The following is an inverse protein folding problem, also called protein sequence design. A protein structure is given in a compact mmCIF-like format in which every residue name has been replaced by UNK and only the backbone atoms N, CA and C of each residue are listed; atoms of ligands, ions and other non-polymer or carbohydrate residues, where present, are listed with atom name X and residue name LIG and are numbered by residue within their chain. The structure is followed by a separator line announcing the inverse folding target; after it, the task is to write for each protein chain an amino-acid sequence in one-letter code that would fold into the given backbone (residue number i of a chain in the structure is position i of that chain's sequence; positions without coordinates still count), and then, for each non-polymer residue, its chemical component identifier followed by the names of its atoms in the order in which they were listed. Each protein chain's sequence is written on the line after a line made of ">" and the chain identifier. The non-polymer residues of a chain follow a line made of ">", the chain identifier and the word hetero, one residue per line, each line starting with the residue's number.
data_IF_273672509546
#
_entry.id   IF_273672509546
#
_cell.length_a   1.000
_cell.length_b   1.000
_cell.length_c   1.000
_cell.angle_alpha   90.00
_cell.angle_beta   90.00
_cell.angle_gamma   90.00
#
_symmetry.space_group_name_H-M   'P 1'
#
loop_
_entity.id
_entity.type
_entity.pdbx_description
1 polymer ?
#
# COMPACT_ATOMS: atom_id res chain seq x y z
N UNK A 1 26.64 -45.65 31.10
CA UNK A 1 25.26 -44.13 31.15
C UNK A 1 26.23 -43.25 29.88
N UNK A 2 26.59 -44.09 29.09
CA UNK A 2 27.57 -43.33 27.93
C UNK A 2 26.78 -43.09 26.51
N UNK A 3 25.47 -43.64 26.73
CA UNK A 3 24.67 -43.49 25.18
C UNK A 3 23.83 -42.71 25.00
N UNK A 4 23.83 -41.53 26.39
CA UNK A 4 22.23 -40.65 26.42
C UNK A 4 22.91 -39.31 25.63
N UNK A 5 24.26 -39.22 24.95
CA UNK A 5 24.99 -38.22 24.40
C UNK A 5 24.85 -38.33 22.84
N UNK A 6 24.56 -39.29 22.29
CA UNK A 6 24.34 -40.06 20.68
C UNK A 6 22.70 -39.95 20.35
N UNK A 7 21.77 -39.78 21.36
CA UNK A 7 20.49 -39.94 20.77
C UNK A 7 20.03 -37.89 21.08
N UNK A 8 20.88 -37.32 22.13
CA UNK A 8 20.09 -36.22 21.95
C UNK A 8 20.81 -35.41 21.26
N UNK A 9 21.74 -35.68 20.31
CA UNK A 9 22.24 -34.61 19.09
C UNK A 9 21.24 -34.23 17.87
N UNK A 10 21.02 -35.77 17.47
CA UNK A 10 19.58 -35.73 16.50
C UNK A 10 18.47 -35.40 16.90
N UNK A 11 17.88 -35.59 18.01
CA UNK A 11 16.82 -35.08 18.71
C UNK A 11 17.20 -33.48 18.39
N UNK A 12 17.62 -32.47 18.82
CA UNK A 12 18.01 -31.05 18.90
C UNK A 12 17.75 -30.87 17.67
N UNK A 13 18.78 -31.72 16.93
CA UNK A 13 18.40 -30.87 15.19
C UNK A 13 17.03 -31.28 14.86
N UNK A 14 16.51 -32.28 15.19
CA UNK A 14 15.18 -32.56 15.22
C UNK A 14 13.90 -31.09 15.33
N UNK A 15 14.28 -31.21 16.68
CA UNK A 15 13.11 -29.82 17.26
C UNK A 15 13.86 -28.76 16.54
N UNK A 16 14.84 -28.21 16.22
CA UNK A 16 15.55 -26.75 15.58
C UNK A 16 14.42 -26.92 14.26
N UNK A 17 14.51 -28.09 13.01
CA UNK A 17 14.55 -27.91 12.37
C UNK A 17 12.42 -27.63 12.12
N UNK A 18 12.01 -28.63 13.37
CA UNK A 18 10.70 -28.58 13.45
C UNK A 18 10.14 -27.26 13.66
N UNK A 19 10.92 -26.32 14.44
CA UNK A 19 10.78 -25.01 14.59
C UNK A 19 11.03 -24.03 13.17
N UNK A 20 12.12 -24.27 12.63
CA UNK A 20 12.07 -23.30 11.78
C UNK A 20 11.14 -23.76 10.54
N UNK A 21 10.66 -24.88 10.35
CA UNK A 21 9.48 -25.00 9.34
C UNK A 21 8.05 -24.44 10.01
N UNK A 22 8.03 -24.53 11.26
CA UNK A 22 6.78 -23.61 12.02
C UNK A 22 6.92 -21.92 11.80
N UNK A 23 7.79 -21.83 11.51
CA UNK A 23 8.21 -20.29 11.12
C UNK A 23 7.97 -19.40 9.91
N UNK A 24 7.91 -20.42 8.89
CA UNK A 24 7.45 -20.04 7.71
C UNK A 24 5.99 -19.80 7.84
N UNK A 25 5.73 -18.10 8.09
CA UNK A 25 4.51 -17.39 7.39
C UNK A 25 4.25 -18.03 6.55
N UNK A 26 3.06 -18.13 5.47
CA UNK A 26 2.20 -17.87 4.64
C UNK A 26 2.84 -16.33 3.81
N UNK A 27 3.74 -16.89 2.52
CA UNK A 27 3.91 -15.39 2.07
C UNK A 27 2.62 -14.36 1.61
N UNK A 28 3.46 -12.99 2.87
CA UNK A 28 2.28 -12.00 2.84
C UNK A 28 1.42 -12.03 1.36
N UNK A 29 0.38 -11.15 1.52
CA UNK A 29 -0.13 -10.48 -0.04
C UNK A 29 0.82 -9.46 0.05
N UNK A 30 1.07 -9.81 -1.97
CA UNK A 30 1.84 -8.71 -2.15
C UNK A 30 1.03 -7.79 -2.67
N UNK A 31 0.87 -7.07 -2.26
CA UNK A 31 0.40 -5.60 -3.08
C UNK A 31 0.80 -4.20 -3.09
N UNK A 32 0.40 -3.96 -4.05
CA UNK A 32 1.26 -2.23 -3.93
C UNK A 32 -0.02 -1.25 -4.55
N UNK A 33 -0.27 -0.21 -3.39
CA UNK A 33 -1.48 0.79 -3.53
C UNK A 33 -0.45 1.63 -4.48
N UNK A 34 -1.33 2.28 -5.41
CA UNK A 34 -0.78 3.55 -6.57
C UNK A 34 -2.07 4.41 -6.10
N UNK A 35 -1.67 5.32 -5.80
CA UNK A 35 -2.61 6.86 -5.70
C UNK A 35 -2.59 7.73 -6.61
N UNK A 36 -3.43 7.87 -7.75
CA UNK A 36 -3.70 8.47 -8.77
C UNK A 36 -4.04 10.07 -8.11
N UNK A 37 -2.96 11.16 -8.35
CA UNK A 37 -3.77 12.51 -8.53
C UNK A 37 -3.84 12.96 -9.57
N UNK A 38 -5.31 13.31 -10.02
CA UNK A 38 -5.53 13.81 -11.71
C UNK A 38 -5.84 15.40 -11.39
N UNK A 39 -5.30 15.73 -10.20
CA UNK A 39 -5.91 17.34 -9.99
C UNK A 39 -4.88 18.55 -10.52
N UNK A 40 -3.39 17.90 -10.25
CA UNK A 40 -2.08 18.73 -10.63
C UNK A 40 -1.31 18.55 -11.92
N UNK A 41 -1.32 19.27 -13.37
CA UNK A 41 -0.45 18.95 -14.14
C UNK A 41 0.42 20.27 -14.71
N UNK A 42 1.25 19.94 -15.39
CA UNK A 42 2.07 20.75 -16.43
C UNK A 42 2.02 21.69 -17.84
N UNK A 43 1.99 22.64 -18.10
CA UNK A 43 1.85 23.01 -19.57
C UNK A 43 3.38 23.10 -20.07
N UNK A 44 3.45 23.37 -20.83
CA UNK A 44 4.64 23.24 -22.18
C UNK A 44 5.46 24.38 -21.64
N UNK A 45 5.20 25.52 -20.79
CA UNK A 45 6.25 26.35 -19.97
C UNK A 45 6.57 25.99 -18.57
N UNK A 46 6.49 24.57 -18.26
CA UNK A 46 6.26 23.98 -17.13
C UNK A 46 5.44 24.67 -15.87
N UNK A 47 4.79 25.51 -16.05
CA UNK A 47 3.74 25.90 -15.10
C UNK A 47 2.78 25.25 -14.96
N UNK A 48 2.11 25.14 -13.61
CA UNK A 48 1.30 24.67 -12.90
C UNK A 48 -0.33 24.39 -13.38
N UNK A 49 -0.84 23.73 -13.82
CA UNK A 49 -2.37 23.44 -14.29
C UNK A 49 -2.99 22.68 -13.22
N UNK A 50 -4.12 23.78 -12.95
CA UNK A 50 -4.58 23.05 -11.27
C UNK A 50 -6.31 22.51 -12.38
N UNK A 51 -6.58 21.23 -12.19
CA UNK A 51 -8.32 20.71 -12.32
C UNK A 51 -8.87 20.57 -11.24
N UNK A 52 -10.30 20.12 -11.75
CA UNK A 52 -11.09 19.83 -10.63
C UNK A 52 -11.09 18.57 -9.88
N UNK A 53 -11.19 18.39 -8.83
CA UNK A 53 -11.32 17.36 -8.04
C UNK A 53 -12.42 16.03 -9.12
N UNK A 54 -12.34 15.33 -8.44
CA UNK A 54 -13.42 13.58 -8.70
C UNK A 54 -12.85 12.64 -9.93
N UNK A 55 -11.65 12.92 -10.32
CA UNK A 55 -10.85 12.04 -11.42
C UNK A 55 -9.98 11.25 -10.74
N UNK A 56 -9.50 11.10 -9.01
CA UNK A 56 -8.50 10.31 -9.16
C UNK A 56 -9.01 9.26 -8.95
N UNK A 57 -7.64 8.20 -8.44
CA UNK A 57 -7.73 6.61 -8.43
C UNK A 57 -6.97 6.32 -7.16
N UNK A 58 -7.27 5.07 -6.32
CA UNK A 58 -6.40 4.60 -5.72
C UNK A 58 -6.59 2.94 -6.49
N UNK A 59 -5.35 2.82 -6.91
CA UNK A 59 -5.34 1.18 -7.92
C UNK A 59 -4.96 0.48 -6.56
N UNK A 60 -5.25 -1.08 -6.43
CA UNK A 60 -4.42 -1.77 -5.78
C UNK A 60 -4.07 -3.34 -6.76
N UNK A 61 -2.24 -3.46 -6.85
CA UNK A 61 -1.67 -3.99 -7.74
C UNK A 61 -1.34 -5.23 -7.11
N UNK A 62 -2.34 -6.28 -7.12
CA UNK A 62 -1.35 -8.05 -7.09
C UNK A 62 -0.17 -8.43 -7.64
N UNK A 63 1.40 -8.35 -6.86
CA UNK A 63 2.52 -8.41 -7.62
C UNK A 63 2.88 -10.05 -6.99
N UNK A 64 1.93 -10.86 -6.69
CA UNK A 64 1.95 -12.47 -6.29
C UNK A 64 2.69 -13.51 -7.42
N UNK A 65 2.91 -12.89 -8.71
CA UNK A 65 3.54 -13.04 -9.98
C UNK A 65 4.22 -12.15 -10.23
N UNK A 66 5.98 -12.16 -9.90
CA UNK A 66 6.66 -10.65 -10.28
C UNK A 66 6.90 -10.43 -11.68
N UNK A 67 6.26 -11.61 -12.54
CA UNK A 67 6.40 -11.57 -13.99
C UNK A 67 5.11 -10.93 -14.55
N UNK A 68 4.24 -11.15 -13.92
CA UNK A 68 2.66 -10.62 -14.39
C UNK A 68 2.12 -9.86 -13.21
N UNK A 69 2.47 -8.99 -12.75
CA UNK A 69 1.66 -8.10 -11.69
C UNK A 69 0.37 -7.74 -12.47
N UNK A 70 -0.86 -7.88 -11.56
CA UNK A 70 -1.92 -7.70 -12.23
C UNK A 70 -3.34 -6.56 -11.16
N UNK A 71 -3.81 -5.23 -11.90
CA UNK A 71 -4.21 -4.60 -11.67
C UNK A 71 -6.13 -5.58 -10.66
N UNK A 72 -5.96 -5.09 -9.46
CA UNK A 72 -7.23 -6.02 -8.65
C UNK A 72 -8.04 -5.62 -8.57
N UNK A 73 -8.02 -4.58 -8.20
CA UNK A 73 -9.00 -3.38 -7.83
C UNK A 73 -8.77 -1.78 -8.40
N UNK A 74 -9.26 -1.06 -8.64
CA UNK A 74 -9.10 0.12 -8.95
C UNK A 74 -10.27 1.02 -8.36
N UNK A 75 -10.13 1.95 -7.21
CA UNK A 75 -11.17 2.83 -6.62
C UNK A 75 -11.24 3.91 -6.83
N UNK A 76 -12.34 4.61 -6.82
CA UNK A 76 -12.66 6.14 -7.41
C UNK A 76 -12.72 6.91 -6.20
N UNK A 77 -11.64 7.15 -5.46
CA UNK A 77 -11.26 7.40 -4.19
C UNK A 77 -10.52 9.06 -4.42
N UNK A 78 -10.40 9.70 -3.67
CA UNK A 78 -9.93 11.35 -3.69
C UNK A 78 -8.64 10.95 -2.90
N UNK A 79 -7.60 11.45 -3.22
CA UNK A 79 -6.22 11.14 -2.82
C UNK A 79 -5.39 12.42 -3.01
N UNK A 80 -3.79 12.70 -2.34
CA UNK A 80 -3.10 13.51 -2.95
C UNK A 80 -1.70 13.63 -2.46
N UNK A 81 -1.26 13.71 -4.08
CA UNK A 81 0.32 13.39 -4.14
C UNK A 81 0.95 14.78 -3.42
N UNK A 82 -0.02 15.91 -3.13
CA UNK A 82 0.68 17.28 -1.85
C UNK A 82 0.36 17.06 -0.45
N UNK A 83 1.39 17.59 -0.17
CA UNK A 83 0.88 17.51 1.49
C UNK A 83 2.41 17.07 2.35
N UNK A 84 2.47 17.29 3.68
CA UNK A 84 3.83 16.25 4.19
C UNK A 84 3.69 15.19 4.16
N UNK A 85 4.74 14.74 3.93
CA UNK A 85 5.30 13.39 3.22
C UNK A 85 4.64 12.25 3.66
N UNK A 86 4.37 11.28 2.73
CA UNK A 86 3.58 9.83 2.47
C UNK A 86 2.02 9.73 2.87
N UNK A 87 1.10 9.62 2.37
CA UNK A 87 -0.10 9.30 1.63
C UNK A 87 -0.92 8.39 1.84
N UNK A 88 -0.09 6.98 1.43
CA UNK A 88 -0.08 5.70 1.46
C UNK A 88 0.74 4.84 2.35
N UNK A 89 0.01 3.53 2.58
CA UNK A 89 0.34 2.68 3.44
C UNK A 89 -0.40 0.94 3.26
N UNK A 90 0.75 0.17 2.87
CA UNK A 90 -0.38 -0.91 4.01
C UNK A 90 0.06 -1.67 4.93
N UNK A 91 -0.75 -1.90 6.07
CA UNK A 91 -0.17 -2.44 7.20
C UNK A 91 0.68 -3.50 7.01
N UNK A 92 1.84 -3.33 8.22
CA UNK A 92 2.17 -4.99 8.59
C UNK A 92 1.66 -5.79 8.25
N UNK A 93 0.62 -6.53 8.64
CA UNK A 93 -0.27 -7.80 8.40
C UNK A 93 -1.23 -8.06 7.21
N UNK A 94 -0.50 -6.60 6.43
CA UNK A 94 -1.29 -6.70 5.04
C UNK A 94 -3.03 -6.79 5.17
N UNK A 95 -3.06 -6.36 5.83
CA UNK A 95 -5.12 -6.44 5.60
C UNK A 95 -5.49 -5.10 5.47
N UNK A 96 -4.82 -4.29 5.62
CA UNK A 96 -5.27 -2.96 5.29
C UNK A 96 -4.65 -2.23 4.52
N UNK A 97 -4.81 -1.36 3.75
CA UNK A 97 -4.34 -0.21 2.65
C UNK A 97 -5.12 1.22 3.54
N UNK A 98 -4.14 2.12 3.87
CA UNK A 98 -4.67 3.75 4.59
C UNK A 98 -4.01 4.58 3.04
N UNK A 99 -5.41 5.43 2.81
CA UNK A 99 -4.62 6.40 2.05
C UNK A 99 -5.26 7.78 2.84
N UNK A 100 -4.54 8.71 2.51
CA UNK A 100 -4.97 10.11 2.88
C UNK A 100 -5.28 11.14 1.50
N UNK A 101 -6.46 11.79 2.15
CA UNK A 101 -6.25 12.77 0.95
C UNK A 101 -6.09 14.08 1.68
N UNK A 102 -4.65 14.74 1.69
CA UNK A 102 -4.44 15.94 2.39
C UNK A 102 -4.96 17.25 1.93
N UNK A 103 -5.39 17.43 0.99
CA UNK A 103 -5.62 18.49 0.25
C UNK A 103 -7.24 18.33 -0.66
N UNK A 104 -8.11 19.56 -0.40
CA UNK A 104 -9.02 19.49 -0.69
C UNK A 104 -9.41 20.73 -1.56
N UNK A 105 -9.70 20.86 -2.60
CA UNK A 105 -9.75 21.72 -4.62
C UNK A 105 -11.13 22.60 -4.05
N UNK A 106 -10.76 23.85 -4.24
CA UNK A 106 -12.09 24.69 -4.26
C UNK A 106 -11.50 25.47 -5.81
N UNK A 107 -13.09 26.38 -5.52
CA UNK A 107 -12.82 27.51 -6.83
C UNK A 107 -12.73 28.47 -5.95
N UNK A 108 -11.06 29.02 -6.28
CA UNK A 108 -10.82 30.61 -6.37
C UNK A 108 -10.92 31.13 -7.79
N UNK A 109 -11.80 31.77 -7.99
CA UNK A 109 -12.33 32.88 -8.83
C UNK A 109 -12.45 32.16 -10.33
N UNK A 110 -11.57 32.21 -10.96
CA UNK A 110 -12.18 31.41 -12.56
C UNK A 110 -10.87 30.12 -12.22
N UNK A 111 -10.15 29.54 -11.11
CA UNK A 111 -8.63 28.92 -11.03
C UNK A 111 -9.58 27.88 -9.99
N UNK A 112 -8.78 27.16 -9.82
CA UNK A 112 -8.93 26.05 -8.63
C UNK A 112 -7.42 26.32 -7.71
N UNK A 113 -8.41 26.32 -6.65
CA UNK A 113 -6.71 26.02 -5.34
C UNK A 113 -6.89 25.19 -4.64
N UNK A 114 -5.65 24.49 -3.98
CA UNK A 114 -5.86 23.49 -2.92
C UNK A 114 -5.80 23.99 -1.24
N UNK A 115 -6.70 23.44 -0.32
CA UNK A 115 -6.69 24.18 1.10
C UNK A 115 -6.28 22.35 1.64
N UNK A 116 -5.97 22.63 2.56
CA UNK A 116 -5.98 22.24 3.75
C UNK A 116 -7.39 20.77 3.79
N UNK A 117 -6.80 19.20 3.66
CA UNK A 117 -7.95 18.33 3.95
C UNK A 117 -8.07 17.14 4.75
N UNK A 118 -8.84 16.62 5.33
CA UNK A 118 -8.55 15.50 6.35
C UNK A 118 -8.87 14.33 6.38
N UNK A 119 -9.07 13.90 5.23
CA UNK A 119 -9.86 12.17 4.44
C UNK A 119 -8.96 11.42 5.17
N UNK A 120 -9.07 10.38 5.41
CA UNK A 120 -8.32 8.73 5.58
C UNK A 120 -9.12 7.44 5.27
N UNK A 121 -9.12 7.43 4.05
CA UNK A 121 -9.58 5.78 3.52
C UNK A 121 -8.82 4.87 3.93
N UNK A 122 -9.52 3.78 4.65
CA UNK A 122 -9.22 2.29 4.98
C UNK A 122 -9.74 1.48 4.36
N UNK A 123 -8.95 0.75 3.27
CA UNK A 123 -9.24 -0.38 2.96
C UNK A 123 -9.10 -1.58 3.00
N UNK A 124 -9.98 -2.75 3.03
CA UNK A 124 -9.95 -4.19 3.52
C UNK A 124 -9.40 -4.66 2.10
N UNK A 125 -7.97 -4.95 2.40
CA UNK A 125 -7.91 -6.26 1.36
C UNK A 125 -7.96 -7.37 1.53
N UNK A 126 -8.92 -7.85 2.04
CA UNK A 126 -8.77 -8.82 2.66
C UNK A 126 -10.23 -9.59 2.03
N UNK A 127 -11.23 -8.69 1.98
CA UNK A 127 -12.76 -8.66 1.45
C UNK A 127 -12.47 -9.46 0.16
N UNK A 128 -13.58 -10.15 0.05
CA UNK A 128 -13.73 -11.34 -1.38
C UNK A 128 -14.85 -10.95 -1.22
#
# INVERSE_FOLDING_TARGET
>A
MKNLGFALRPMLSVALAMCLVASVTPAAAQFVIIGIDNKVFWDSDAKQVLSPPGKDAVTILDISDRMNPRIVASLALMNSVFGPPVNLAITPDESLALVANSMDWVQDGGAWKGVPGSDIFVIDLKAN
#
